data_IF_671718804096
#
_entry.id   IF_671718804096
#
_cell.length_a   1.000
_cell.length_b   1.000
_cell.length_c   1.000
_cell.angle_alpha   90.00
_cell.angle_beta   90.00
_cell.angle_gamma   90.00
#
_symmetry.space_group_name_H-M   'P 1'
#
loop_
_entity.id
_entity.type
_entity.pdbx_description
1 polymer ?
#
# COMPACT_ATOMS: atom_id res chain seq x y z
N UNK A 1 18.87 60.97 -67.23
CA UNK A 1 19.23 59.69 -66.74
C UNK A 1 17.74 58.69 -66.11
N UNK A 2 17.20 58.60 -67.03
CA UNK A 2 17.09 56.97 -65.98
C UNK A 2 16.72 56.71 -64.53
N UNK A 3 15.56 56.07 -64.16
CA UNK A 3 14.82 54.89 -64.51
C UNK A 3 13.75 54.99 -63.35
N UNK A 4 12.75 54.48 -63.72
CA UNK A 4 11.91 53.84 -62.44
C UNK A 4 12.41 52.66 -61.78
N UNK A 5 11.19 52.09 -61.20
CA UNK A 5 10.97 50.97 -59.87
C UNK A 5 11.90 51.23 -58.83
N UNK A 6 11.21 50.41 -57.84
CA UNK A 6 10.69 49.00 -57.31
C UNK A 6 10.25 48.91 -56.20
N UNK A 7 8.44 49.01 -55.89
CA UNK A 7 7.54 48.24 -54.93
C UNK A 7 8.16 47.57 -53.99
N UNK A 8 7.88 47.88 -52.80
CA UNK A 8 8.09 47.27 -51.53
C UNK A 8 7.83 45.88 -52.15
N UNK A 9 8.43 44.47 -51.92
CA UNK A 9 7.95 43.48 -51.88
C UNK A 9 7.14 43.19 -50.13
N UNK A 10 5.84 42.52 -49.99
CA UNK A 10 6.02 42.07 -48.69
C UNK A 10 6.80 40.85 -47.91
N UNK A 11 7.14 41.23 -47.06
CA UNK A 11 8.05 40.50 -45.89
C UNK A 11 7.15 39.34 -46.11
N UNK A 12 7.38 38.02 -46.60
CA UNK A 12 6.54 36.48 -46.71
C UNK A 12 6.75 36.68 -44.80
N UNK A 13 5.38 36.23 -44.82
CA UNK A 13 5.66 35.86 -43.14
C UNK A 13 6.40 33.80 -43.39
N UNK A 14 7.42 34.30 -43.10
CA UNK A 14 8.01 32.85 -42.33
C UNK A 14 7.04 32.09 -41.87
N UNK A 15 6.45 31.25 -42.18
CA UNK A 15 5.74 30.58 -41.21
C UNK A 15 6.39 30.40 -39.51
N UNK A 16 6.15 31.09 -38.78
CA UNK A 16 6.55 30.58 -36.99
C UNK A 16 6.84 29.36 -37.35
N UNK A 17 7.62 28.93 -37.03
CA UNK A 17 7.80 27.44 -36.84
C UNK A 17 7.16 27.05 -35.49
N UNK A 18 6.12 26.06 -36.27
CA UNK A 18 4.92 25.12 -34.46
C UNK A 18 5.66 24.12 -34.16
N UNK A 19 6.93 24.64 -34.58
CA UNK A 19 8.02 22.98 -33.72
C UNK A 19 8.61 23.41 -32.48
N UNK A 20 8.33 24.48 -31.71
CA UNK A 20 8.73 25.19 -30.45
C UNK A 20 7.91 24.92 -29.42
N UNK A 21 6.28 24.29 -29.45
CA UNK A 21 5.48 23.93 -28.94
C UNK A 21 5.15 22.60 -28.43
N UNK A 22 6.40 22.08 -28.32
CA UNK A 22 6.60 20.64 -27.92
C UNK A 22 6.61 21.32 -26.08
N UNK A 23 5.30 21.94 -25.82
CA UNK A 23 5.55 21.91 -24.04
C UNK A 23 6.19 20.98 -23.44
N UNK A 24 7.04 21.30 -22.66
CA UNK A 24 7.25 20.43 -21.78
C UNK A 24 6.41 19.45 -21.24
N UNK A 25 5.95 18.40 -21.41
CA UNK A 25 4.83 17.84 -20.61
C UNK A 25 5.46 17.05 -19.53
N UNK A 26 5.63 18.26 -18.96
CA UNK A 26 5.93 17.51 -17.33
C UNK A 26 4.94 17.01 -16.20
N UNK A 27 5.40 15.74 -15.60
CA UNK A 27 4.33 15.10 -15.07
C UNK A 27 4.46 16.04 -13.28
N UNK A 28 3.16 16.44 -13.80
CA UNK A 28 2.47 17.23 -12.22
C UNK A 28 2.26 16.51 -11.22
N UNK A 29 1.35 15.16 -11.31
CA UNK A 29 1.17 14.57 -10.24
C UNK A 29 1.30 13.01 -10.59
N UNK A 30 1.43 11.56 -9.30
CA UNK A 30 1.49 10.19 -10.14
C UNK A 30 0.08 9.84 -9.60
N UNK A 31 -0.24 8.85 -10.12
CA UNK A 31 -1.80 8.02 -9.20
C UNK A 31 -1.34 6.91 -9.04
N UNK A 32 -1.28 6.53 -7.88
CA UNK A 32 -0.80 5.14 -7.37
C UNK A 32 1.06 5.49 -6.86
N UNK A 33 1.23 4.36 -6.39
CA UNK A 33 0.96 2.78 -6.33
C UNK A 33 0.07 1.86 -5.38
N UNK A 34 -0.34 0.61 -5.68
CA UNK A 34 -1.41 0.20 -4.57
C UNK A 34 -0.83 -0.30 -3.42
N UNK A 35 0.66 -1.16 -3.45
CA UNK A 35 0.96 -1.36 -1.90
C UNK A 35 1.56 -0.98 -1.43
N UNK A 36 1.59 -0.56 -0.31
CA UNK A 36 1.81 0.88 0.54
C UNK A 36 3.65 0.46 0.72
N UNK A 37 4.08 -0.20 0.57
CA UNK A 37 5.67 -0.92 0.76
C UNK A 37 6.45 0.29 -0.81
N UNK A 38 5.97 0.28 -1.80
CA UNK A 38 5.81 0.72 -3.10
C UNK A 38 5.62 2.43 -2.92
N UNK A 39 4.57 2.70 -1.97
CA UNK A 39 3.65 4.18 -1.85
C UNK A 39 4.73 4.44 -0.78
N UNK A 40 5.80 4.23 0.00
CA UNK A 40 6.27 4.38 1.08
C UNK A 40 7.43 4.73 0.12
N UNK A 41 7.87 3.98 -0.64
CA UNK A 41 9.12 4.54 -1.37
C UNK A 41 9.22 5.29 -2.25
N UNK A 42 8.41 5.18 -3.16
CA UNK A 42 7.71 6.50 -4.21
C UNK A 42 7.72 7.98 -3.22
N UNK A 43 7.14 7.82 -1.93
CA UNK A 43 6.50 9.36 -1.46
C UNK A 43 7.77 9.61 -1.02
N UNK A 44 8.63 9.09 -0.62
CA UNK A 44 9.64 9.58 -0.33
C UNK A 44 10.70 11.05 -1.21
N UNK A 45 10.80 9.80 -2.40
CA UNK A 45 11.13 10.59 -3.71
C UNK A 45 10.42 11.91 -3.68
N UNK A 46 9.07 11.26 -4.21
CA UNK A 46 8.34 12.27 -4.36
C UNK A 46 7.91 13.55 -3.52
N UNK A 47 8.33 13.33 -2.21
CA UNK A 47 8.45 14.58 -1.14
C UNK A 47 9.44 15.57 -1.26
N UNK A 48 10.85 14.87 -1.75
CA UNK A 48 12.10 15.20 -1.72
C UNK A 48 11.99 16.97 -3.29
N UNK A 49 11.02 16.29 -4.29
CA UNK A 49 11.17 17.03 -5.24
C UNK A 49 9.53 17.42 -5.30
N UNK A 50 8.61 17.81 -4.90
CA UNK A 50 7.43 17.98 -4.50
C UNK A 50 6.45 17.71 -5.63
N UNK A 51 6.65 16.20 -6.25
CA UNK A 51 5.72 16.36 -6.96
C UNK A 51 4.55 15.19 -6.25
N UNK A 52 3.28 15.59 -6.10
CA UNK A 52 1.67 15.24 -5.45
C UNK A 52 1.79 13.40 -6.06
N UNK A 53 1.94 12.99 -5.11
CA UNK A 53 1.07 11.73 -5.42
C UNK A 53 0.28 10.72 -4.72
N UNK A 54 -1.09 10.21 -5.08
CA UNK A 54 -2.27 10.46 -5.13
C UNK A 54 -1.92 8.37 -4.86
N UNK A 55 -2.06 7.89 -3.81
CA UNK A 55 -2.81 6.31 -3.51
C UNK A 55 -4.07 5.78 -3.86
N UNK A 56 -4.49 5.05 -4.36
CA UNK A 56 -5.67 4.39 -4.42
C UNK A 56 -5.84 3.11 -3.36
N UNK A 57 -5.23 2.70 -3.32
CA UNK A 57 -4.72 1.34 -2.68
C UNK A 57 -4.06 1.14 -0.72
N UNK A 58 -3.24 2.29 -1.02
CA UNK A 58 -2.09 2.30 0.02
C UNK A 58 -2.75 2.59 1.56
N UNK A 59 -2.61 1.67 2.63
CA UNK A 59 -3.77 2.23 3.98
C UNK A 59 -2.33 2.48 5.20
N UNK A 60 -1.17 2.04 4.74
CA UNK A 60 -0.23 1.94 5.92
C UNK A 60 -0.73 3.20 6.44
N UNK A 61 -0.30 3.32 8.30
CA UNK A 61 -0.37 4.77 9.13
C UNK A 61 0.70 5.58 8.93
N UNK A 62 1.90 4.71 8.14
CA UNK A 62 3.13 6.07 8.82
C UNK A 62 3.14 7.05 6.95
N UNK A 63 2.34 6.79 6.05
CA UNK A 63 1.94 7.11 4.79
C UNK A 63 1.14 8.29 5.69
N UNK A 64 0.96 8.31 6.46
CA UNK A 64 -0.04 9.69 7.03
C UNK A 64 0.67 10.79 8.15
N UNK A 65 2.10 10.81 8.02
CA UNK A 65 3.08 11.75 8.66
C UNK A 65 3.24 12.80 7.94
N UNK A 66 2.70 13.83 7.86
CA UNK A 66 2.98 15.18 6.98
C UNK A 66 4.23 15.24 7.10
N UNK A 67 5.23 15.55 7.96
CA UNK A 67 6.78 15.78 7.96
C UNK A 67 7.49 15.16 7.45
N UNK A 68 7.51 14.20 7.05
CA UNK A 68 7.96 12.99 5.81
C UNK A 68 7.44 12.70 5.05
N UNK A 69 6.00 12.53 4.48
CA UNK A 69 5.22 12.50 3.38
C UNK A 69 4.83 13.68 2.65
N UNK A 70 5.42 14.80 2.53
CA UNK A 70 4.59 15.74 2.25
C UNK A 70 4.12 16.25 1.41
N UNK A 71 3.98 15.69 0.06
CA UNK A 71 3.33 15.44 -1.22
C UNK A 71 2.68 14.32 -1.47
N UNK A 72 2.30 13.21 -0.55
CA UNK A 72 1.64 12.50 -0.20
C UNK A 72 -0.04 12.77 -0.21
N UNK A 73 -0.70 11.66 -0.91
CA UNK A 73 -2.25 11.84 -0.75
C UNK A 73 -2.64 10.33 -1.01
N UNK A 74 -3.86 10.02 -0.12
CA UNK A 74 -4.80 8.70 -0.94
C UNK A 74 -6.25 8.77 -0.71
N UNK A 75 -6.76 8.13 -1.71
CA UNK A 75 -8.66 8.29 -1.34
C UNK A 75 -9.10 7.44 -0.62
N UNK A 76 -7.96 6.63 -0.06
CA UNK A 76 -8.68 5.54 1.09
C UNK A 76 -8.30 5.77 2.46
N UNK A 77 -8.65 5.19 3.58
CA UNK A 77 -8.39 5.31 5.23
C UNK A 77 -6.98 4.76 5.41
N UNK A 78 -6.94 5.31 6.62
CA UNK A 78 -5.33 4.82 6.79
C UNK A 78 -5.54 3.14 7.88
N UNK A 79 -4.88 2.36 8.04
CA UNK A 79 -5.08 1.23 8.57
C UNK A 79 -5.19 0.89 10.45
N UNK A 80 -5.08 2.42 10.61
CA UNK A 80 -5.64 2.55 11.90
C UNK A 80 -7.31 2.73 12.16
N UNK A 81 -7.94 3.05 11.37
CA UNK A 81 -9.08 2.87 11.54
C UNK A 81 -9.27 1.29 11.08
N UNK A 82 -9.03 0.87 10.54
CA UNK A 82 -9.23 -0.60 10.04
C UNK A 82 -9.16 -1.39 11.45
N UNK A 83 -7.71 -0.96 12.36
CA UNK A 83 -7.37 -1.94 13.24
C UNK A 83 -8.09 -1.83 14.46
N UNK A 84 -8.60 -0.37 14.06
CA UNK A 84 -10.05 -0.26 15.17
C UNK A 84 -11.34 -1.03 14.85
N UNK A 85 -11.83 -1.38 13.79
CA UNK A 85 -12.77 -1.66 13.75
C UNK A 85 -12.51 -3.43 14.17
N UNK A 86 -11.10 -3.30 13.67
CA UNK A 86 -11.21 -5.15 13.64
C UNK A 86 -11.34 -6.22 15.32
N UNK A 87 -10.69 -4.84 15.67
CA UNK A 87 -10.67 -5.15 17.27
C UNK A 87 -11.69 -4.94 18.04
N UNK A 88 -12.82 -3.99 17.43
CA UNK A 88 -14.10 -3.74 17.93
C UNK A 88 -15.00 -4.93 17.64
N UNK A 89 -14.98 -5.67 16.45
CA UNK A 89 -15.53 -6.89 15.82
C UNK A 89 -14.66 -8.23 17.11
N UNK A 90 -13.90 -8.14 17.37
CA UNK A 90 -12.68 -9.17 18.39
C UNK A 90 -13.82 -8.93 19.99
N UNK A 91 -13.97 -7.74 20.35
CA UNK A 91 -14.27 -7.37 21.21
C UNK A 91 -15.94 -7.85 21.28
N UNK A 92 -16.55 -7.40 20.35
CA UNK A 92 -17.78 -7.34 20.40
C UNK A 92 -18.12 -9.26 20.58
N UNK A 93 -17.76 -9.96 19.68
CA UNK A 93 -17.46 -11.60 19.93
C UNK A 93 -17.35 -12.16 20.94
N UNK A 94 -16.77 -11.07 22.60
CA UNK A 94 -15.80 -11.73 23.13
C UNK A 94 -14.83 -12.77 22.71
N UNK A 95 -14.20 -12.67 21.70
CA UNK A 95 -13.14 -13.03 21.21
C UNK A 95 -11.36 -12.93 21.74
N UNK A 96 -11.13 -13.65 23.36
CA UNK A 96 -9.60 -13.09 24.07
C UNK A 96 -8.67 -13.75 23.42
N UNK A 97 -8.79 -14.63 22.71
CA UNK A 97 -7.65 -15.55 22.16
C UNK A 97 -7.26 -15.88 20.57
N UNK A 98 -6.60 -15.21 20.13
CA UNK A 98 -5.97 -14.96 18.39
C UNK A 98 -4.74 -15.53 17.87
N UNK A 99 -4.45 -15.84 16.61
CA UNK A 99 -3.41 -15.87 16.04
C UNK A 99 -3.69 -14.72 15.25
N UNK A 100 -2.47 -14.25 14.91
CA UNK A 100 -1.95 -13.17 13.93
C UNK A 100 -1.38 -13.87 13.10
N UNK A 101 -1.05 -13.28 12.04
CA UNK A 101 -0.47 -13.65 10.81
C UNK A 101 -0.26 -12.50 9.75
N UNK A 102 0.64 -12.13 8.69
CA UNK A 102 0.72 -11.34 8.34
C UNK A 102 2.10 -11.04 7.15
N UNK A 103 2.02 -10.46 6.13
CA UNK A 103 2.94 -10.48 5.74
C UNK A 103 4.11 -9.61 5.75
N UNK A 104 5.24 -9.92 5.35
CA UNK A 104 6.57 -9.63 5.89
C UNK A 104 7.09 -8.60 5.27
N UNK A 105 6.63 -7.74 5.34
CA UNK A 105 6.71 -6.63 4.62
C UNK A 105 6.38 -5.35 5.36
N UNK A 106 6.44 -3.65 5.36
CA UNK A 106 5.92 -2.75 6.27
C UNK A 106 4.89 -2.57 6.16
N UNK A 107 3.77 -3.14 5.50
CA UNK A 107 2.49 -2.93 5.74
C UNK A 107 1.89 -3.86 6.97
N UNK A 108 2.43 -5.18 6.31
CA UNK A 108 1.76 -6.20 7.26
C UNK A 108 2.18 -5.93 8.92
N UNK A 109 3.74 -5.81 9.11
CA UNK A 109 4.69 -5.51 10.04
C UNK A 109 3.70 -4.48 10.99
N UNK A 110 3.62 -2.96 10.30
CA UNK A 110 3.36 -1.90 11.05
C UNK A 110 1.32 -2.11 11.70
N UNK A 111 0.39 -2.85 10.49
CA UNK A 111 -0.64 -3.42 11.09
C UNK A 111 -0.99 -4.19 12.13
N UNK A 112 -0.17 -5.46 12.21
CA UNK A 112 0.11 -6.05 13.03
C UNK A 112 0.15 -5.65 14.17
N UNK A 113 1.24 -4.49 14.52
CA UNK A 113 1.91 -4.11 15.44
C UNK A 113 0.97 -3.04 16.18
N UNK A 114 0.13 -2.68 15.40
CA UNK A 114 -0.95 -1.54 15.89
C UNK A 114 -2.76 -2.18 16.48
N UNK A 115 -2.22 -3.21 15.68
CA UNK A 115 -3.39 -4.36 15.99
C UNK A 115 -2.90 -5.10 17.29
N UNK A 116 -2.04 -5.66 17.83
CA UNK A 116 -1.35 -5.85 19.14
C UNK A 116 -1.55 -4.90 20.33
N UNK A 117 -0.92 -3.72 19.79
CA UNK A 117 -1.44 -2.07 21.12
C UNK A 117 -2.93 -2.11 20.72
N UNK A 118 -3.91 -2.56 20.01
CA UNK A 118 -5.36 -1.90 20.35
C UNK A 118 -6.17 -3.27 20.86
N UNK A 119 -5.40 -4.71 20.63
CA UNK A 119 -5.71 -5.84 21.30
C UNK A 119 -5.51 -5.32 22.75
N UNK A 120 -4.15 -5.34 23.28
CA UNK A 120 -3.87 -4.87 24.70
C UNK A 120 -4.93 -4.38 25.57
N UNK A 121 -5.22 -3.32 24.75
CA UNK A 121 -6.68 -2.33 25.66
C UNK A 121 -7.63 -3.14 25.71
N UNK A 122 -8.09 -4.28 25.73
CA UNK A 122 -9.38 -4.48 25.45
C UNK A 122 -9.05 -6.11 25.99
N UNK A 123 -7.95 -6.56 26.27
CA UNK A 123 -7.65 -8.01 27.16
C UNK A 123 -7.74 -9.18 25.80
N UNK A 124 -7.69 -8.67 25.15
CA UNK A 124 -7.27 -9.97 23.87
C UNK A 124 -6.16 -10.21 23.86
N UNK A 125 -6.02 -11.42 23.67
CA UNK A 125 -4.51 -12.14 23.79
C UNK A 125 -4.21 -12.39 22.55
N UNK A 126 -2.69 -12.24 21.72
CA UNK A 126 -2.02 -12.74 20.68
C UNK A 126 -1.36 -13.82 20.98
N UNK A 127 -1.98 -15.50 20.66
CA UNK A 127 -1.38 -16.55 21.03
C UNK A 127 -0.13 -16.84 20.18
N UNK A 128 -0.43 -16.38 19.56
CA UNK A 128 0.48 -16.20 17.97
C UNK A 128 0.79 -15.08 17.00
N UNK A 129 1.80 -14.93 16.81
CA UNK A 129 2.25 -13.75 15.92
C UNK A 129 3.18 -14.52 14.67
N UNK A 130 2.75 -14.56 13.63
CA UNK A 130 3.87 -14.73 12.38
C UNK A 130 3.65 -14.12 11.03
N UNK A 131 4.87 -13.88 10.53
CA UNK A 131 5.04 -13.03 9.22
C UNK A 131 5.44 -14.10 8.35
N UNK A 132 5.44 -13.81 7.02
CA UNK A 132 5.73 -14.61 5.76
C UNK A 132 5.90 -13.79 4.61
N UNK A 133 7.60 -13.88 4.42
CA UNK A 133 8.14 -13.45 2.89
C UNK A 133 8.08 -13.63 1.79
N UNK A 134 7.51 -15.22 1.50
CA UNK A 134 7.64 -15.73 0.60
C UNK A 134 7.13 -15.29 -0.54
N UNK A 135 7.52 -15.11 -2.01
CA UNK A 135 6.98 -14.17 -2.73
C UNK A 135 6.51 -15.55 -4.32
N UNK A 136 6.60 -16.85 -3.94
CA UNK A 136 6.10 -17.68 -4.49
C UNK A 136 4.86 -18.49 -3.64
N UNK A 137 3.70 -18.42 -3.69
CA UNK A 137 2.12 -18.96 -3.01
C UNK A 137 2.62 -20.14 -2.81
N UNK A 138 3.02 -21.02 -3.63
CA UNK A 138 3.50 -22.58 -3.36
C UNK A 138 3.86 -22.94 -1.96
N UNK A 139 5.29 -21.67 -2.44
CA UNK A 139 6.04 -22.00 -0.99
C UNK A 139 4.84 -21.14 0.27
N UNK A 140 4.21 -19.99 0.27
CA UNK A 140 4.05 -19.63 1.22
C UNK A 140 3.48 -20.95 1.60
N UNK A 141 2.14 -21.87 0.93
CA UNK A 141 0.98 -22.73 1.28
C UNK A 141 1.49 -23.50 1.63
N UNK A 142 2.47 -24.46 0.85
CA UNK A 142 3.80 -25.98 1.45
C UNK A 142 4.21 -25.34 2.90
N UNK A 143 4.33 -24.36 3.49
CA UNK A 143 5.49 -24.42 4.72
C UNK A 143 3.78 -23.88 5.46
N UNK A 144 3.02 -22.74 5.46
CA UNK A 144 1.94 -22.48 6.52
C UNK A 144 1.11 -24.20 6.65
N UNK A 145 0.83 -24.55 5.84
CA UNK A 145 0.19 -26.11 5.94
C UNK A 145 1.08 -27.04 6.91
N UNK A 146 2.36 -27.24 6.60
CA UNK A 146 3.23 -27.69 7.98
C UNK A 146 3.03 -26.91 9.34
N UNK A 147 3.08 -25.44 8.85
CA UNK A 147 3.24 -25.28 10.38
C UNK A 147 1.93 -24.94 10.95
N UNK A 148 0.56 -24.88 10.36
CA UNK A 148 -0.50 -24.43 11.10
C UNK A 148 -0.84 -25.99 11.64
N UNK A 149 -0.87 -26.81 10.70
CA UNK A 149 -1.34 -28.03 11.29
C UNK A 149 -0.32 -28.25 12.53
N UNK A 150 0.63 -28.40 12.57
CA UNK A 150 1.86 -28.92 13.42
C UNK A 150 2.08 -27.94 15.12
N UNK A 151 1.07 -27.10 14.41
CA UNK A 151 1.71 -25.77 15.93
C UNK A 151 0.20 -25.98 16.51
N UNK A 152 0.25 -26.60 17.79
CA UNK A 152 -1.19 -26.55 18.76
C UNK A 152 -1.48 -25.43 19.28
N UNK A 153 -0.72 -24.35 19.16
CA UNK A 153 -1.20 -22.99 19.33
C UNK A 153 -2.27 -22.37 18.90
N UNK A 154 -1.85 -22.62 17.36
CA UNK A 154 -3.03 -22.03 16.47
C UNK A 154 -4.32 -22.77 16.66
N UNK A 155 -3.88 -24.72 16.87
CA UNK A 155 -5.25 -25.09 16.86
C UNK A 155 -6.22 -24.92 18.02
N UNK A 156 -6.00 -24.10 19.06
CA UNK A 156 -6.65 -23.83 20.37
C UNK A 156 -6.85 -22.30 20.06
N UNK A 157 -6.65 -21.35 19.10
CA UNK A 157 -7.17 -20.69 18.91
C UNK A 157 -8.35 -20.43 17.87
N UNK A 158 -9.60 -20.03 18.04
CA UNK A 158 -10.86 -20.61 17.37
C UNK A 158 -10.26 -19.18 16.24
N UNK A 159 -9.64 -18.32 16.32
CA UNK A 159 -9.89 -17.11 15.53
C UNK A 159 -8.46 -16.77 14.79
N UNK A 160 -8.70 -16.88 13.61
CA UNK A 160 -7.25 -16.40 12.60
C UNK A 160 -7.34 -15.13 12.17
N UNK A 161 -6.01 -14.24 12.66
CA UNK A 161 -6.59 -12.67 11.96
C UNK A 161 -5.41 -12.37 11.35
N UNK A 162 -6.07 -11.86 9.89
CA UNK A 162 -4.93 -11.70 8.38
C UNK A 162 -4.41 -10.51 8.57
N UNK A 163 -3.33 -10.20 8.37
CA UNK A 163 -2.97 -8.52 8.10
C UNK A 163 -1.63 -8.39 6.94
N UNK A 164 -2.32 -8.68 5.70
CA UNK A 164 -1.34 -9.12 4.85
C UNK A 164 -1.62 -8.75 3.54
N UNK A 165 -0.63 -8.35 2.45
CA UNK A 165 -1.47 -7.99 0.93
C UNK A 165 -1.78 -9.28 0.49
N UNK A 166 -2.33 -8.88 -0.59
CA UNK A 166 -3.64 -9.98 -1.01
C UNK A 166 -3.19 -11.15 -1.44
N UNK A 167 -1.84 -11.37 -2.07
CA UNK A 167 -0.95 -12.29 -2.78
C UNK A 167 -0.96 -13.22 -1.24
N UNK A 168 -0.40 -12.54 -0.34
CA UNK A 168 0.01 -13.37 1.03
C UNK A 168 -1.41 -14.03 1.63
N UNK A 169 -2.20 -13.08 1.68
CA UNK A 169 -3.62 -13.19 2.28
C UNK A 169 -4.75 -14.14 1.50
N UNK A 170 -4.20 -14.50 0.29
CA UNK A 170 -4.87 -15.40 -0.35
C UNK A 170 -4.59 -17.41 0.34
N UNK A 171 -3.18 -16.78 0.16
CA UNK A 171 -2.77 -18.13 0.53
C UNK A 171 -2.90 -18.86 1.78
N UNK A 172 -2.76 -17.47 2.90
CA UNK A 172 -3.23 -17.90 3.83
C UNK A 172 -4.50 -18.28 4.18
N UNK A 173 -5.23 -17.88 3.67
CA UNK A 173 -7.02 -18.09 3.69
C UNK A 173 -7.10 -19.64 2.96
N UNK A 174 -6.53 -19.73 1.61
CA UNK A 174 -6.58 -21.18 1.28
C UNK A 174 -5.99 -22.21 2.28
N UNK A 175 -5.04 -22.35 3.37
CA UNK A 175 -4.52 -22.88 3.92
C UNK A 175 -5.25 -23.36 5.11
N UNK A 176 -5.72 -22.10 5.38
CA UNK A 176 -7.28 -22.24 6.99
C UNK A 176 -7.65 -22.97 6.36
N UNK A 177 -8.67 -23.20 5.40
CA UNK A 177 -10.00 -23.97 4.98
C UNK A 177 -9.42 -25.66 4.78
N UNK A 178 -8.16 -25.67 4.44
CA UNK A 178 -7.68 -26.83 4.06
C UNK A 178 -7.22 -27.98 5.58
N UNK A 179 -6.52 -26.82 6.57
CA UNK A 179 -6.47 -27.20 7.79
C UNK A 179 -7.43 -27.55 8.85
N UNK A 180 -8.74 -26.48 8.97
CA UNK A 180 -9.51 -26.25 9.75
C UNK A 180 -10.97 -27.02 10.10
N UNK A 181 -10.82 -27.52 8.17
CA UNK A 181 -11.48 -29.02 8.43
C UNK A 181 -11.10 -30.34 8.70
#
# INVERSE_FOLDING_TARGET
MRSANETRTPVSQVPDDDSDRMTEQSVIAVVGPASSDSAISTAHIFSAVGLAQISYSATSRILSDRSEYTSFFRTIPSDTYQVKAMVDIMEYFNWTYISLFGSDNSYGQLGMSSLEYEASKRNIDIALKKTFSYKDIRQIVTHLTGYIKNNPIVNRSNVLVIFAESHHAYALIKVSIVCVG
#
